data_IF_008877956791
#
_entry.id   IF_008877956791
#
_cell.length_a   1.000
_cell.length_b   1.000
_cell.length_c   1.000
_cell.angle_alpha   90.00
_cell.angle_beta   90.00
_cell.angle_gamma   90.00
#
_symmetry.space_group_name_H-M   'P 1'
#
loop_
_entity.id
_entity.type
_entity.pdbx_description
1 polymer ?
#
# COMPACT_ATOMS: atom_id res chain seq x y z
N UNK A 1 6.59 13.48 11.89
CA UNK A 1 6.60 12.91 10.37
C UNK A 1 7.13 11.62 10.89
N UNK A 2 6.33 10.63 9.71
CA UNK A 2 6.93 8.84 10.05
C UNK A 2 7.38 9.04 8.57
N UNK A 3 8.58 8.99 8.67
CA UNK A 3 9.32 8.51 7.05
C UNK A 3 8.99 7.17 6.59
N UNK A 4 9.13 7.83 5.05
CA UNK A 4 9.11 6.33 4.53
C UNK A 4 10.35 5.22 4.66
N UNK A 5 10.31 3.71 4.58
CA UNK A 5 11.32 3.05 4.61
C UNK A 5 12.55 3.14 3.85
N UNK A 6 13.96 3.07 4.27
CA UNK A 6 14.72 3.78 3.41
C UNK A 6 14.35 2.45 2.27
N UNK A 7 14.48 1.35 2.60
CA UNK A 7 14.32 0.33 1.19
C UNK A 7 13.24 0.43 0.31
N UNK A 8 12.19 1.65 0.78
CA UNK A 8 10.78 1.60 -0.38
C UNK A 8 11.45 1.60 -1.53
N UNK A 9 11.33 0.85 -2.86
CA UNK A 9 11.33 1.28 -3.83
C UNK A 9 10.92 1.87 -5.05
N UNK A 10 10.14 2.40 -4.62
CA UNK A 10 9.25 3.41 -5.50
C UNK A 10 9.44 5.04 -5.24
N UNK A 11 9.74 5.31 -6.68
CA UNK A 11 9.21 6.61 -6.72
C UNK A 11 7.48 7.21 -6.95
N UNK A 12 7.24 8.34 -6.40
CA UNK A 12 5.89 8.66 -6.51
C UNK A 12 5.66 8.94 -8.16
N UNK A 13 4.42 8.56 -8.49
CA UNK A 13 4.13 9.03 -9.83
C UNK A 13 4.03 10.55 -10.06
N UNK A 14 3.97 10.79 -11.08
CA UNK A 14 3.57 12.33 -11.72
C UNK A 14 2.68 13.03 -10.40
N UNK A 15 2.22 14.39 -10.01
CA UNK A 15 1.48 14.84 -9.49
C UNK A 15 1.62 14.04 -8.25
N UNK A 16 1.61 12.82 -7.51
CA UNK A 16 2.30 11.99 -6.26
C UNK A 16 3.04 12.18 -5.44
N UNK A 17 2.47 12.55 -4.13
CA UNK A 17 3.51 11.37 -2.85
C UNK A 17 3.20 10.52 -2.49
N UNK A 18 4.05 10.33 -1.31
CA UNK A 18 3.38 9.27 -0.27
C UNK A 18 4.11 10.27 1.22
N UNK A 19 2.77 9.60 1.85
CA UNK A 19 2.65 10.24 3.17
C UNK A 19 2.51 9.03 4.25
N UNK A 20 3.32 8.63 5.37
CA UNK A 20 3.39 7.84 6.56
C UNK A 20 2.51 8.34 7.19
N UNK A 21 1.44 7.80 8.04
CA UNK A 21 0.80 7.68 9.11
C UNK A 21 0.62 6.39 10.24
N UNK A 22 0.53 6.84 11.38
CA UNK A 22 0.13 6.11 12.60
C UNK A 22 -0.68 5.42 12.19
N UNK A 23 -0.57 4.09 11.63
CA UNK A 23 -2.53 3.23 11.71
C UNK A 23 -2.90 2.53 12.66
N UNK A 24 -1.63 1.87 13.72
CA UNK A 24 -1.77 1.07 14.70
C UNK A 24 -0.42 0.80 15.22
N UNK A 25 -0.68 0.17 16.80
CA UNK A 25 0.44 0.03 17.22
C UNK A 25 1.80 -0.78 15.97
N UNK A 26 2.70 -0.32 16.26
CA UNK A 26 3.93 -1.14 15.10
C UNK A 26 3.78 -1.48 13.52
N UNK A 27 2.29 -0.71 13.42
CA UNK A 27 2.06 -0.12 11.82
C UNK A 27 1.75 1.30 10.81
N UNK A 28 2.58 1.07 10.77
CA UNK A 28 2.31 2.66 9.53
C UNK A 28 1.40 2.26 8.22
N UNK A 29 0.10 3.17 8.12
CA UNK A 29 -0.27 3.24 7.10
C UNK A 29 0.18 3.92 5.72
N UNK A 30 1.13 3.89 4.55
CA UNK A 30 1.75 4.52 3.23
C UNK A 30 0.35 4.89 2.87
N UNK A 31 0.37 6.70 2.38
CA UNK A 31 -0.60 7.06 1.99
C UNK A 31 -0.20 7.31 0.45
N UNK A 32 -0.74 7.16 -0.43
CA UNK A 32 -0.56 7.79 -2.13
C UNK A 32 -1.44 9.06 -2.18
N UNK A 33 -0.78 10.48 -2.35
CA UNK A 33 -1.65 11.64 -2.12
C UNK A 33 -1.38 12.47 -3.42
N UNK A 34 -2.74 12.60 -4.13
CA UNK A 34 -2.40 12.70 -5.70
C UNK A 34 -2.53 14.32 -5.16
N UNK A 35 -1.91 15.39 -5.31
CA UNK A 35 -2.02 16.93 -5.62
C UNK A 35 -2.85 17.80 -6.26
N UNK A 36 -3.62 17.10 -7.57
CA UNK A 36 -4.63 17.20 -8.69
C UNK A 36 -5.90 17.72 -7.81
N UNK A 37 -5.66 18.68 -8.19
CA UNK A 37 -7.40 19.72 -7.27
C UNK A 37 -8.24 18.73 -9.00
N UNK A 38 -9.71 17.76 -8.47
CA UNK A 38 -10.59 17.47 -9.16
C UNK A 38 -11.68 18.72 -8.84
N UNK A 39 -12.48 19.55 -9.81
CA UNK A 39 -13.65 20.03 -9.77
C UNK A 39 -14.50 19.70 -9.05
N UNK A 40 -14.65 18.21 -8.20
CA UNK A 40 -15.76 17.70 -7.35
C UNK A 40 -15.46 17.40 -5.53
N UNK A 41 -14.24 17.60 -5.53
CA UNK A 41 -13.99 17.63 -3.91
C UNK A 41 -13.08 19.00 -3.58
N UNK A 42 -13.67 19.24 -2.77
CA UNK A 42 -12.72 20.68 -1.55
C UNK A 42 -11.64 19.68 -1.16
N UNK A 43 -11.88 18.61 -0.78
CA UNK A 43 -11.01 17.28 -0.12
C UNK A 43 -9.35 17.37 -1.20
N UNK A 44 -8.53 18.35 -0.97
CA UNK A 44 -7.25 18.54 -1.66
C UNK A 44 -6.00 18.13 -0.79
N UNK A 45 -4.92 17.31 -0.55
CA UNK A 45 -4.74 16.15 -1.17
C UNK A 45 -5.67 15.12 -1.42
N UNK A 46 -5.94 14.69 -2.54
CA UNK A 46 -7.06 13.55 -2.32
C UNK A 46 -5.86 11.79 -1.64
N UNK A 47 -6.36 11.38 -0.93
CA UNK A 47 -5.85 10.67 -0.41
C UNK A 47 -6.04 8.87 -1.05
N UNK A 48 -5.15 8.28 -1.28
CA UNK A 48 -5.56 6.32 -1.59
C UNK A 48 -4.51 5.81 -0.89
N UNK A 49 -4.73 4.48 -0.30
CA UNK A 49 -3.84 3.85 0.34
C UNK A 49 -2.93 3.10 -0.50
N UNK A 50 -1.70 3.25 0.07
CA UNK A 50 -0.80 2.58 -0.83
C UNK A 50 -0.50 0.90 -0.47
N UNK A 51 -0.57 1.06 1.02
CA UNK A 51 -0.31 -0.20 1.53
C UNK A 51 0.17 0.24 3.28
N UNK A 52 0.64 -0.78 3.69
CA UNK A 52 1.23 -0.94 5.13
C UNK A 52 2.43 -1.27 5.65
N UNK A 53 2.83 -0.87 6.36
CA UNK A 53 4.54 -1.73 7.19
C UNK A 53 4.20 -1.50 8.11
N UNK A 54 4.22 -2.73 8.77
CA UNK A 54 4.70 -3.61 10.11
C UNK A 54 5.99 -3.68 10.72
N UNK A 55 6.07 -3.15 11.79
CA UNK A 55 7.96 -3.08 12.10
C UNK A 55 7.46 -3.86 13.17
N UNK A 56 8.65 -4.98 13.36
CA UNK A 56 9.44 -5.73 14.70
C UNK A 56 10.67 -5.07 15.01
N UNK A 57 10.81 -4.94 16.63
CA UNK A 57 11.49 -4.28 16.95
C UNK A 57 11.68 -4.99 18.00
N UNK A 58 13.16 -5.18 17.94
CA UNK A 58 14.24 -6.23 18.88
C UNK A 58 15.22 -4.95 19.59
N UNK A 59 15.94 -6.25 20.75
CA UNK A 59 17.23 -5.31 21.43
C UNK A 59 18.36 -4.93 20.49
N UNK A 60 18.40 -6.10 19.10
CA UNK A 60 19.43 -5.66 18.17
C UNK A 60 19.37 -4.76 16.82
N UNK A 61 17.91 -4.98 16.94
CA UNK A 61 17.60 -4.17 15.13
C UNK A 61 16.32 -4.22 15.39
N UNK A 62 15.50 -2.88 14.34
CA UNK A 62 14.41 -3.19 13.98
C UNK A 62 14.41 -3.43 12.44
N UNK A 63 13.60 -4.12 12.14
CA UNK A 63 13.16 -4.81 10.45
C UNK A 63 11.50 -4.64 10.88
N UNK A 64 11.42 -4.76 9.28
CA UNK A 64 9.93 -4.26 8.77
C UNK A 64 9.42 -5.50 7.56
N UNK A 65 8.48 -5.54 7.37
CA UNK A 65 7.35 -6.49 6.45
C UNK A 65 6.29 -5.31 5.47
N UNK A 66 6.50 -5.42 4.76
CA UNK A 66 5.12 -5.08 3.62
C UNK A 66 4.20 -5.50 3.75
N UNK A 67 2.83 -4.96 3.51
CA UNK A 67 1.71 -5.45 3.13
C UNK A 67 0.53 -4.89 2.71
N UNK A 68 -0.07 -5.56 1.55
CA UNK A 68 -1.50 -5.27 0.93
C UNK A 68 -2.26 -4.60 1.70
N UNK A 69 -3.21 -3.65 1.23
CA UNK A 69 -4.61 -3.30 2.09
C UNK A 69 -5.30 -4.37 1.31
N UNK A 70 -6.14 -4.46 2.54
CA UNK A 70 -7.81 -4.57 2.07
C UNK A 70 -8.72 -3.36 2.04
N UNK A 71 -8.16 -2.63 2.68
CA UNK A 71 -8.75 -1.43 2.56
C UNK A 71 -7.82 -0.31 3.50
N UNK A 72 -8.41 0.98 3.61
CA UNK A 72 -7.91 1.98 4.51
C UNK A 72 -7.55 1.54 5.64
N UNK A 73 -8.61 1.05 6.35
CA UNK A 73 -9.09 0.61 7.26
C UNK A 73 -8.35 -0.95 7.90
N UNK A 74 -8.06 -1.70 6.88
CA UNK A 74 -7.68 -2.94 7.32
C UNK A 74 -6.71 -3.58 6.04
N UNK A 75 -5.21 -3.75 7.59
CA UNK A 75 -4.38 -4.69 6.73
C UNK A 75 -4.52 -6.23 6.26
N UNK A 76 -4.18 -6.49 5.10
CA UNK A 76 -4.48 -7.67 4.54
C UNK A 76 -3.13 -8.43 4.66
N UNK A 77 -2.28 -9.21 3.35
CA UNK A 77 -1.52 -10.22 3.53
C UNK A 77 0.04 -9.67 3.39
N UNK A 78 1.21 -10.22 3.89
CA UNK A 78 2.19 -9.96 3.58
C UNK A 78 2.65 -9.98 1.88
N UNK A 79 3.62 -9.23 1.61
CA UNK A 79 4.12 -9.08 0.05
C UNK A 79 5.20 -8.71 0.31
N UNK A 80 6.28 -9.05 -1.22
CA UNK A 80 7.06 -8.98 -1.67
C UNK A 80 6.84 -7.71 -2.07
N UNK A 81 8.19 -6.63 -1.38
CA UNK A 81 8.50 -5.25 -2.15
C UNK A 81 8.93 -5.54 -3.23
N UNK A 82 9.09 -6.01 -3.59
CA UNK A 82 9.62 -6.07 -5.28
C UNK A 82 8.63 -6.42 -6.22
N UNK A 83 7.50 -6.98 -5.76
CA UNK A 83 6.56 -7.16 -6.78
C UNK A 83 4.97 -6.87 -6.58
N UNK A 84 5.87 -5.04 -5.72
CA UNK A 84 5.17 -4.24 -6.06
C UNK A 84 4.46 -3.30 -6.89
N UNK A 85 3.47 -2.55 -6.76
CA UNK A 85 3.79 -1.22 -7.88
C UNK A 85 3.63 -0.01 -6.81
N UNK A 86 4.07 1.33 -8.20
CA UNK A 86 4.40 2.62 -7.75
C UNK A 86 2.70 2.89 -7.26
N UNK A 87 1.80 2.40 -7.42
CA UNK A 87 0.29 3.21 -7.11
C UNK A 87 -0.30 2.41 -5.65
N UNK A 88 0.21 0.95 -6.01
CA UNK A 88 -0.47 0.29 -4.56
C UNK A 88 0.56 -0.93 -4.12
N UNK A 89 0.39 -1.67 -3.19
CA UNK A 89 1.09 -2.87 -2.99
C UNK A 89 0.26 -4.54 -3.04
N UNK A 90 -1.19 -4.32 -3.41
CA UNK A 90 -2.07 -5.34 -4.15
C UNK A 90 -0.96 -6.14 -5.15
N UNK A 91 -1.15 -6.88 -4.95
CA UNK A 91 -0.59 -7.98 -5.92
C UNK A 91 -1.82 -8.06 -7.35
N UNK A 92 -1.03 -8.32 -8.42
CA UNK A 92 -1.97 -8.71 -9.40
C UNK A 92 -2.78 -10.16 -9.54
N UNK A 93 -3.85 -10.34 -9.06
CA UNK A 93 -4.64 -11.65 -9.10
C UNK A 93 -4.35 -12.04 -11.03
N UNK A 94 -3.98 -13.14 -10.77
CA UNK A 94 -4.05 -14.06 -12.06
C UNK A 94 -5.20 -13.81 -12.65
N UNK A 95 -5.23 -13.94 -14.16
CA UNK A 95 -6.78 -14.16 -14.49
C UNK A 95 -7.35 -14.82 -14.17
N UNK A 96 -8.74 -14.69 -14.26
CA UNK A 96 -9.95 -15.84 -13.63
C UNK A 96 -9.95 -16.46 -15.46
N UNK A 97 -9.22 -17.54 -15.04
CA UNK A 97 -9.63 -18.46 -16.98
C UNK A 97 -10.18 -19.54 -16.59
N UNK A 98 -11.71 -19.30 -16.98
CA UNK A 98 -12.42 -19.79 -17.25
C UNK A 98 -12.27 -21.30 -17.45
N UNK A 99 -12.22 -22.30 -16.77
CA UNK A 99 -12.00 -23.57 -17.08
C UNK A 99 -13.14 -23.97 -17.25
N UNK A 100 -13.56 -25.17 -18.23
CA UNK A 100 -14.52 -25.70 -19.01
C UNK A 100 -15.45 -25.99 -17.46
N UNK A 101 -14.78 -27.30 -16.95
CA UNK A 101 -15.44 -27.93 -15.87
C UNK A 101 -16.12 -26.77 -14.50
N UNK A 102 -16.14 -25.49 -14.79
CA UNK A 102 -16.67 -24.43 -13.70
C UNK A 102 -18.28 -24.45 -14.45
N UNK A 103 -18.38 -24.86 -15.51
CA UNK A 103 -19.74 -24.87 -16.33
C UNK A 103 -20.65 -26.11 -16.03
N UNK A 104 -19.84 -26.83 -15.27
CA UNK A 104 -20.50 -28.88 -16.03
C UNK A 104 -21.10 -29.03 -14.34
N UNK A 105 -21.07 -28.26 -13.33
CA UNK A 105 -21.18 -28.71 -12.05
C UNK A 105 -23.12 -27.82 -11.70
#
# INVERSE_FOLDING_TARGET
MIELPSDFPHTAPEHYYYECKDFKRNVVAIWLCNTQSYAYTADSPIRTIWGFVKFKRTKRSTTHTYHAPINCNKVGAEVDINDTRVYTAMQILKPLTPTILNFLS
#
